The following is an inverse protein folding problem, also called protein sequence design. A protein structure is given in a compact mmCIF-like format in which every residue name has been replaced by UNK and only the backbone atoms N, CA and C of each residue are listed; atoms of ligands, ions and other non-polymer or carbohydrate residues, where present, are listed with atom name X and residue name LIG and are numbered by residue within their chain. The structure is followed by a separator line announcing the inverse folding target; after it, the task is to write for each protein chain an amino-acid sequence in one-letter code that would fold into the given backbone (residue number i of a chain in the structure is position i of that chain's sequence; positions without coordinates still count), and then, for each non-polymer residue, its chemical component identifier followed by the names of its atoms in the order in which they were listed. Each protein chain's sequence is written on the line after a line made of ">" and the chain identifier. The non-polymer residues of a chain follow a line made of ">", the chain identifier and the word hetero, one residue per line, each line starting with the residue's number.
data_IF_797543527422
#
_entry.id   IF_797543527422
#
_cell.length_a   1.000
_cell.length_b   1.000
_cell.length_c   1.000
_cell.angle_alpha   90.00
_cell.angle_beta   90.00
_cell.angle_gamma   90.00
#
_symmetry.space_group_name_H-M   'P 1'
#
loop_
_entity.id
_entity.type
_entity.pdbx_description
1 polymer ?
#
# COMPACT_ATOMS: atom_id res chain seq x y z
N UNK A 1 20.97 -0.90 -8.52
CA UNK A 1 20.55 0.22 -8.09
C UNK A 1 20.94 -0.11 -6.35
N UNK A 2 21.86 0.92 -5.69
CA UNK A 2 22.12 0.68 -4.39
C UNK A 2 21.00 0.43 -3.41
N UNK A 3 21.18 -0.33 -2.47
CA UNK A 3 20.32 -0.28 -1.37
C UNK A 3 19.37 1.14 -0.62
N UNK A 4 18.50 1.56 -1.18
CA UNK A 4 17.92 2.48 -0.87
C UNK A 4 16.90 2.11 -0.33
N UNK A 5 16.27 2.04 0.95
CA UNK A 5 15.84 1.33 1.95
C UNK A 5 14.25 2.22 1.19
N UNK A 6 13.21 1.11 0.48
CA UNK A 6 12.15 1.19 0.71
C UNK A 6 11.10 2.26 1.04
N UNK A 7 11.37 2.49 2.27
CA UNK A 7 10.40 3.10 2.86
C UNK A 7 11.08 5.00 2.37
N UNK A 8 12.10 4.87 2.35
CA UNK A 8 13.01 5.92 1.64
C UNK A 8 12.24 6.39 0.39
N UNK A 9 12.40 5.38 -0.35
CA UNK A 9 11.58 5.76 -1.29
C UNK A 9 10.33 5.95 -1.56
N UNK A 10 9.57 5.06 -0.88
CA UNK A 10 7.83 6.01 -0.83
C UNK A 10 7.64 7.07 0.22
N UNK A 11 8.78 7.83 1.30
CA UNK A 11 8.85 9.32 1.33
C UNK A 11 8.97 10.00 0.26
N UNK A 12 10.47 9.87 -0.36
CA UNK A 12 10.98 10.68 -1.86
C UNK A 12 9.79 10.92 -2.65
N UNK A 13 8.79 9.45 -3.09
CA UNK A 13 7.98 9.68 -4.10
C UNK A 13 6.89 10.50 -3.99
N UNK A 14 6.46 10.36 -2.26
CA UNK A 14 5.24 11.24 -1.85
C UNK A 14 6.02 13.38 -1.66
N UNK A 15 7.06 13.19 -2.08
CA UNK A 15 7.63 14.65 -1.80
C UNK A 15 7.40 15.35 -3.10
N UNK A 16 8.10 14.69 -4.42
CA UNK A 16 8.33 14.66 -5.59
C UNK A 16 6.48 14.94 -5.99
N UNK A 17 5.79 13.86 -4.95
CA UNK A 17 4.17 14.21 -5.98
C UNK A 17 3.27 14.43 -4.98
N UNK A 18 3.28 15.76 -4.56
CA UNK A 18 2.64 16.57 -3.89
C UNK A 18 0.61 16.07 -3.72
N UNK A 19 0.25 15.69 -4.52
CA UNK A 19 -0.84 15.02 -4.93
C UNK A 19 -1.07 13.94 -3.53
N UNK A 20 0.13 13.36 -3.36
CA UNK A 20 0.10 12.05 -2.44
C UNK A 20 0.39 12.72 -0.82
N UNK A 21 0.31 14.16 -0.73
CA UNK A 21 0.35 14.36 0.68
C UNK A 21 -1.22 13.60 1.70
N UNK A 22 -0.92 13.76 3.06
CA UNK A 22 -1.11 12.64 3.96
C UNK A 22 -2.95 12.77 3.88
N UNK A 23 -3.31 14.44 3.58
CA UNK A 23 -4.49 14.31 3.82
C UNK A 23 -4.97 14.24 2.48
N UNK A 24 -4.62 13.80 1.24
CA UNK A 24 -5.26 13.24 -0.01
C UNK A 24 -5.37 12.09 -0.20
N UNK A 25 -4.19 11.37 0.86
CA UNK A 25 -4.11 10.10 0.40
C UNK A 25 -5.40 9.19 1.88
N UNK A 26 -5.49 9.71 2.78
CA UNK A 26 -6.40 9.62 3.79
C UNK A 26 -7.70 10.18 2.93
N UNK A 27 -8.34 10.94 2.47
CA UNK A 27 -9.15 11.19 2.14
C UNK A 27 -9.79 10.33 0.78
N UNK A 28 -8.81 10.43 -0.31
CA UNK A 28 -9.28 10.06 -1.52
C UNK A 28 -7.63 8.91 -1.89
N UNK A 29 -7.06 7.87 -2.10
CA UNK A 29 -5.91 7.34 -2.55
C UNK A 29 -6.32 7.29 -4.25
N UNK A 30 -7.56 6.82 -4.47
CA UNK A 30 -7.79 6.58 -5.89
C UNK A 30 -7.61 7.43 -6.85
N UNK A 31 -7.79 8.86 -6.31
CA UNK A 31 -7.83 10.26 -6.94
C UNK A 31 -6.47 10.63 -7.09
N UNK A 32 -5.57 10.31 -5.66
CA UNK A 32 -4.15 10.45 -5.73
C UNK A 32 -3.84 9.58 -7.11
N UNK A 33 -3.76 8.50 -7.46
CA UNK A 33 -3.50 7.47 -8.20
C UNK A 33 -3.90 7.63 -9.50
N UNK A 34 -4.97 7.88 -9.76
CA UNK A 34 -5.68 8.39 -11.08
C UNK A 34 -4.99 9.53 -11.76
N UNK A 35 -4.87 10.60 -10.82
CA UNK A 35 -4.16 11.82 -11.16
C UNK A 35 -2.54 11.67 -11.52
N UNK A 36 -1.99 10.82 -11.44
CA UNK A 36 -0.93 10.43 -11.95
C UNK A 36 -0.78 9.80 -13.33
N UNK A 37 -2.00 9.26 -13.86
CA UNK A 37 -2.10 8.53 -15.43
C UNK A 37 -2.76 7.05 -15.25
N UNK A 38 -2.98 6.76 -13.60
CA UNK A 38 -2.92 4.91 -13.42
C UNK A 38 -4.63 5.03 -13.15
N UNK A 39 -5.49 4.04 -13.98
CA UNK A 39 -6.87 4.13 -13.93
C UNK A 39 -7.15 3.03 -12.66
N UNK A 40 -7.92 2.74 -12.07
CA UNK A 40 -8.33 2.09 -10.73
C UNK A 40 -9.85 1.56 -11.09
N UNK A 41 -9.80 0.22 -11.36
CA UNK A 41 -11.25 -0.42 -11.72
C UNK A 41 -11.50 -1.24 -10.22
N UNK A 42 -12.57 -1.57 -10.53
CA UNK A 42 -13.74 -2.42 -9.70
C UNK A 42 -13.81 -4.07 -10.27
N UNK A 43 -13.47 -5.31 -9.28
CA UNK A 43 -14.12 -5.94 -9.76
C UNK A 43 -14.54 -7.25 -8.69
N UNK A 44 -15.55 -8.25 -8.96
CA UNK A 44 -15.68 -8.87 -7.90
C UNK A 44 -14.84 -10.05 -7.69
N UNK A 45 -13.77 -10.41 -8.79
CA UNK A 45 -12.85 -11.15 -9.22
C UNK A 45 -13.16 -12.74 -9.53
N UNK A 46 -14.76 -12.60 -9.97
CA UNK A 46 -15.38 -13.84 -10.56
C UNK A 46 -14.69 -14.40 -12.18
N UNK A 47 -13.63 -13.84 -12.61
CA UNK A 47 -13.13 -14.89 -13.60
C UNK A 47 -11.90 -15.05 -12.89
N UNK A 48 -11.55 -15.28 -12.08
CA UNK A 48 -10.83 -16.13 -11.27
C UNK A 48 -11.15 -17.44 -10.75
N UNK A 49 -10.21 -19.11 -10.54
CA UNK A 49 -10.72 -20.09 -9.97
C UNK A 49 -11.04 -20.21 -8.76
N UNK A 50 -10.33 -19.13 -7.93
CA UNK A 50 -10.92 -18.82 -6.82
C UNK A 50 -10.73 -17.21 -6.41
N UNK A 51 -12.33 -16.92 -6.49
CA UNK A 51 -12.53 -15.21 -6.68
C UNK A 51 -11.93 -14.44 -5.31
N UNK A 52 -12.03 -15.79 -4.00
CA UNK A 52 -11.68 -14.83 -2.80
C UNK A 52 -10.72 -14.53 -2.34
N UNK A 53 -9.63 -15.24 -2.81
CA UNK A 53 -7.92 -15.56 -2.77
C UNK A 53 -7.95 -14.28 -3.61
N UNK A 54 -8.47 -13.32 -4.68
CA UNK A 54 -7.84 -12.69 -5.48
C UNK A 54 -8.16 -11.22 -4.42
N UNK A 55 -7.34 -10.20 -4.06
CA UNK A 55 -7.12 -9.23 -3.46
C UNK A 55 -7.22 -7.94 -4.53
N UNK A 56 -6.35 -8.16 -5.90
CA UNK A 56 -6.18 -7.34 -6.63
C UNK A 56 -4.80 -7.40 -7.77
N UNK A 57 -5.19 -7.04 -8.59
CA UNK A 57 -4.11 -6.80 -9.61
C UNK A 57 -3.78 -5.60 -10.97
N UNK A 58 -2.63 -5.87 -11.19
CA UNK A 58 -2.38 -4.77 -12.09
C UNK A 58 -2.83 -5.25 -13.87
N UNK A 59 -2.60 -4.56 -14.77
CA UNK A 59 -2.34 -4.93 -15.77
C UNK A 59 -1.73 -3.68 -17.09
N UNK A 60 -1.57 -4.11 -18.24
CA UNK A 60 -1.30 -3.27 -19.22
C UNK A 60 -1.98 -2.98 -20.06
N UNK A 61 -3.31 -1.69 -20.09
CA UNK A 61 -3.95 -2.09 -21.46
C UNK A 61 -2.99 -1.54 -22.89
N UNK A 62 -4.48 -1.27 -23.83
CA UNK A 62 -4.01 -1.21 -25.29
C UNK A 62 -3.13 0.09 -25.69
N UNK A 63 -3.15 0.60 -24.56
CA UNK A 63 -2.17 2.06 -25.08
C UNK A 63 -0.91 1.64 -24.39
N UNK A 64 -0.70 0.48 -23.71
CA UNK A 64 0.70 0.61 -22.58
C UNK A 64 0.62 1.20 -21.31
N UNK A 65 -0.37 1.97 -20.83
CA UNK A 65 -0.51 2.34 -19.53
C UNK A 65 -1.14 1.84 -18.52
N UNK A 66 -0.53 1.49 -17.32
CA UNK A 66 -1.09 0.70 -16.27
C UNK A 66 -2.02 1.00 -15.44
N UNK A 67 -2.96 -0.20 -15.13
CA UNK A 67 -4.16 -0.29 -14.57
C UNK A 67 -4.20 -0.94 -13.73
N UNK A 68 -5.01 -0.53 -12.53
CA UNK A 68 -4.76 -1.29 -10.97
C UNK A 68 -6.55 -1.84 -11.01
N UNK A 69 -6.21 -3.39 -10.78
CA UNK A 69 -8.03 -3.56 -10.88
C UNK A 69 -8.15 -4.21 -8.74
N UNK A 70 -8.89 -3.61 -8.44
CA UNK A 70 -9.30 -3.95 -7.17
C UNK A 70 -10.42 -5.05 -6.75
N UNK A 71 -10.55 -5.77 -6.05
CA UNK A 71 -11.42 -6.53 -5.20
C UNK A 71 -12.68 -5.99 -5.00
N UNK A 72 -13.76 -5.66 -5.15
CA UNK A 72 -14.89 -4.68 -4.86
C UNK A 72 -15.51 -4.99 -3.61
N UNK A 73 -15.44 -6.87 -3.40
CA UNK A 73 -15.85 -7.67 -2.19
C UNK A 73 -15.33 -6.95 -0.78
N UNK A 74 -13.77 -6.31 -0.76
CA UNK A 74 -13.21 -6.26 0.07
C UNK A 74 -13.30 -5.17 0.70
N UNK A 75 -13.58 -5.15 2.27
CA UNK A 75 -13.52 -3.23 3.06
C UNK A 75 -12.58 -2.55 2.47
N UNK A 76 -12.87 -1.42 2.67
CA UNK A 76 -12.44 0.25 2.48
C UNK A 76 -11.08 0.01 2.27
N UNK A 77 -10.82 -0.41 3.89
CA UNK A 77 -9.08 -0.18 4.72
C UNK A 77 -8.15 -1.58 3.40
N UNK A 78 -8.76 -2.19 3.02
CA UNK A 78 -8.20 -3.41 2.19
C UNK A 78 -8.17 -3.23 0.98
N UNK A 79 -8.74 -2.84 0.11
CA UNK A 79 -9.29 -1.71 -0.67
C UNK A 79 -7.69 -0.82 -1.06
N UNK A 80 -7.95 0.03 -0.33
CA UNK A 80 -6.73 0.59 -0.04
C UNK A 80 -5.38 0.37 -0.03
N UNK A 81 -5.30 -0.76 0.69
CA UNK A 81 -4.03 -1.53 0.84
C UNK A 81 -3.73 -2.02 -0.48
N UNK A 82 -4.43 -2.66 -0.78
CA UNK A 82 -4.16 -3.43 -2.70
C UNK A 82 -4.00 -2.03 -3.75
N UNK A 83 -4.68 -1.23 -3.67
CA UNK A 83 -4.33 0.06 -4.06
C UNK A 83 -2.94 0.31 -4.13
N UNK A 84 -2.16 0.84 -3.02
CA UNK A 84 -1.09 1.23 -2.36
C UNK A 84 -0.02 0.13 -2.46
N UNK A 85 -0.36 -1.01 -2.63
CA UNK A 85 0.84 -2.46 -3.22
C UNK A 85 1.02 -2.24 -4.78
N UNK A 86 -0.41 -2.55 -5.19
CA UNK A 86 -0.05 -2.74 -6.80
C UNK A 86 0.30 -1.32 -7.48
N UNK A 87 0.24 0.27 -6.68
CA UNK A 87 0.79 1.19 -7.20
C UNK A 87 2.52 0.97 -7.04
N UNK A 88 2.75 -0.08 -5.92
CA UNK A 88 4.44 -0.43 -5.62
C UNK A 88 5.00 -0.86 -6.31
N UNK A 89 4.14 -1.93 -6.93
CA UNK A 89 4.65 -2.83 -8.49
C UNK A 89 4.67 -1.62 -10.01
N UNK A 90 3.84 -0.94 -9.90
CA UNK A 90 3.90 -0.05 -11.18
C UNK A 90 5.34 0.77 -10.84
N UNK A 91 5.66 1.04 -9.75
CA UNK A 91 6.31 2.27 -9.77
C UNK A 91 7.96 1.88 -9.30
N UNK A 92 7.85 0.36 -9.26
CA UNK A 92 9.14 0.34 -8.66
C UNK A 92 10.00 -0.89 -9.21
N UNK A 93 9.01 -1.44 -9.83
CA UNK A 93 9.03 -3.07 -10.09
C UNK A 93 9.27 -3.07 -11.47
N UNK A 94 7.73 -2.22 -12.57
CA UNK A 94 7.26 -2.02 -13.81
C UNK A 94 8.75 -0.57 -14.01
N UNK A 95 8.76 0.59 -12.96
CA UNK A 95 9.58 1.56 -13.70
C UNK A 95 9.03 2.72 -14.27
N UNK A 96 7.33 2.18 -14.49
CA UNK A 96 6.59 3.69 -15.07
C UNK A 96 6.64 5.00 -14.40
N UNK A 97 6.36 5.95 -14.75
CA UNK A 97 6.90 6.15 -16.52
C UNK A 97 7.90 6.02 -17.34
N UNK A 98 9.44 6.06 -16.03
CA UNK A 98 10.51 6.07 -16.82
C UNK A 98 10.54 4.74 -17.83
N UNK A 99 10.14 3.76 -18.01
CA UNK A 99 10.27 2.47 -18.65
C UNK A 99 9.10 2.40 -19.73
N UNK A 100 8.92 2.24 -20.94
CA UNK A 100 7.41 1.93 -21.48
C UNK A 100 7.12 0.86 -21.31
N UNK A 101 6.08 0.22 -21.22
CA UNK A 101 5.19 -0.95 -20.53
C UNK A 101 5.04 -1.80 -21.77
N UNK A 102 4.98 -2.57 -21.40
CA UNK A 102 4.51 -3.91 -22.38
C UNK A 102 3.20 -4.78 -22.23
N UNK A 103 2.51 -5.47 -22.80
CA UNK A 103 1.44 -6.16 -22.48
C UNK A 103 1.65 -7.49 -21.18
N UNK A 104 2.96 -8.24 -21.08
CA UNK A 104 3.05 -9.25 -20.62
C UNK A 104 3.55 -8.74 -19.18
N UNK A 105 3.89 -7.65 -19.15
CA UNK A 105 3.43 -6.74 -17.31
C UNK A 105 2.54 -7.36 -16.81
N UNK A 106 1.91 -7.91 -15.57
CA UNK A 106 1.06 -8.60 -14.91
C UNK A 106 1.34 -8.93 -13.56
N UNK A 107 0.66 -7.67 -12.27
CA UNK A 107 1.17 -8.90 -11.16
C UNK A 107 -0.25 -8.93 -10.58
N UNK A 108 -0.37 -10.14 -10.26
CA UNK A 108 -1.46 -10.45 -9.13
C UNK A 108 -1.57 -10.23 -7.64
N UNK A 109 -1.93 -10.01 -6.78
CA UNK A 109 -1.87 -9.97 -5.30
C UNK A 109 -3.15 -11.35 -4.87
N UNK A 110 -2.70 -12.13 -4.15
CA UNK A 110 -3.33 -12.92 -3.51
C UNK A 110 -3.83 -12.78 -2.10
N UNK A 111 -4.66 -13.02 -1.14
CA UNK A 111 -5.48 -12.73 0.06
C UNK A 111 -4.65 -13.19 0.45
N UNK A 112 -3.77 -14.69 0.80
CA UNK A 112 -3.80 -15.67 1.56
C UNK A 112 -2.07 -15.89 1.77
N UNK A 113 -1.32 -14.56 1.57
CA UNK A 113 0.02 -14.61 1.63
C UNK A 113 0.64 -15.40 3.03
N UNK A 114 0.48 -16.41 3.21
CA UNK A 114 1.23 -17.26 3.98
C UNK A 114 1.68 -18.52 3.10
N UNK A 115 1.22 -18.62 1.73
CA UNK A 115 1.70 -19.53 0.63
C UNK A 115 2.49 -18.85 -0.19
N UNK A 116 3.93 -19.52 0.18
CA UNK A 116 5.02 -19.53 -0.85
C UNK A 116 5.10 -18.53 -1.71
N UNK A 117 4.98 -17.24 -1.64
CA UNK A 117 5.37 -15.79 -2.16
C UNK A 117 5.93 -15.25 -1.29
N UNK A 118 5.96 -14.98 0.20
CA UNK A 118 6.12 -14.75 1.49
C UNK A 118 7.82 -14.61 1.15
N UNK A 119 8.70 -15.26 0.42
CA UNK A 119 10.20 -15.18 0.16
C UNK A 119 10.55 -14.33 -1.25
N UNK A 120 9.27 -13.91 -1.93
CA UNK A 120 9.25 -12.98 -2.67
C UNK A 120 10.01 -11.23 -2.60
N UNK A 121 11.39 -11.24 -2.89
CA UNK A 121 11.50 -9.39 -2.44
C UNK A 121 10.55 -8.67 -3.02
N UNK A 122 10.37 -8.66 -4.62
CA UNK A 122 9.27 -7.70 -4.88
C UNK A 122 8.42 -8.04 -3.94
N UNK A 123 6.97 -8.42 -3.78
CA UNK A 123 6.32 -8.63 -2.93
C UNK A 123 6.61 -8.07 -1.77
N UNK A 124 7.21 -8.31 -0.96
CA UNK A 124 8.40 -7.67 0.47
C UNK A 124 8.17 -6.38 0.58
N UNK A 125 8.64 -5.39 -1.20
CA UNK A 125 9.04 -4.38 -1.30
C UNK A 125 7.74 -3.66 -1.38
N UNK A 126 7.23 -4.07 -2.67
CA UNK A 126 5.28 -3.59 -2.99
C UNK A 126 4.37 -3.15 -1.18
N UNK A 127 4.88 -4.68 -0.50
CA UNK A 127 4.12 -5.03 0.82
C UNK A 127 4.57 -3.22 1.60
N UNK A 128 6.19 -3.21 1.84
CA UNK A 128 6.44 -1.70 2.65
C UNK A 128 6.62 -0.58 1.99
N UNK A 129 6.62 -0.63 0.67
CA UNK A 129 5.82 0.90 -0.03
C UNK A 129 4.91 1.05 0.58
N UNK A 130 3.55 0.17 0.12
CA UNK A 130 2.17 0.71 0.09
C UNK A 130 2.15 0.49 2.07
N UNK A 131 2.92 -0.07 3.13
CA UNK A 131 2.46 0.45 4.20
C UNK A 131 2.93 1.76 4.79
N UNK A 132 4.48 2.29 3.87
CA UNK A 132 4.76 3.16 4.39
C UNK A 132 3.89 4.86 3.89
N UNK A 133 3.33 4.28 2.41
CA UNK A 133 2.78 5.15 1.64
C UNK A 133 1.15 5.81 2.32
N UNK A 134 0.74 4.66 2.77
CA UNK A 134 -0.59 4.78 4.14
C UNK A 134 -0.65 5.62 5.12
N UNK A 135 0.85 4.78 6.16
CA UNK A 135 1.00 4.87 6.97
C UNK A 135 2.38 5.16 7.66
N UNK A 136 2.77 6.21 7.26
CA UNK A 136 4.65 6.33 7.47
C UNK A 136 5.28 6.67 8.47
N UNK A 137 6.00 5.75 9.30
CA UNK A 137 6.86 5.43 10.17
C UNK A 137 6.83 7.27 10.82
N UNK A 138 7.61 7.35 10.13
CA UNK A 138 8.31 9.22 10.73
C UNK A 138 7.31 10.23 10.89
N UNK A 139 6.20 9.62 10.10
CA UNK A 139 4.66 10.98 10.40
C UNK A 139 4.44 10.45 11.48
N UNK A 140 3.95 9.38 11.49
CA UNK A 140 3.40 8.81 13.02
C UNK A 140 4.20 9.02 14.59
N UNK A 141 5.33 8.41 14.50
CA UNK A 141 6.47 8.69 15.57
C UNK A 141 6.39 10.12 15.86
N UNK A 142 6.63 11.43 14.82
CA UNK A 142 6.64 12.53 15.05
C UNK A 142 5.10 13.03 15.74
N UNK A 143 4.01 12.43 15.64
CA UNK A 143 2.60 12.76 15.56
C UNK A 143 2.37 12.01 17.10
N UNK A 144 3.36 11.23 17.84
CA UNK A 144 2.85 10.72 19.06
C UNK A 144 3.48 12.00 20.04
N UNK A 145 2.61 11.26 21.89
CA UNK A 145 2.51 12.40 22.62
C UNK A 145 3.78 11.84 23.24
N UNK A 146 4.18 10.23 23.06
CA UNK A 146 5.09 10.09 23.92
C UNK A 146 5.71 9.02 23.19
N UNK A 147 7.48 8.50 23.66
CA UNK A 147 7.78 7.16 22.84
C UNK A 147 6.70 5.92 22.83
N UNK A 148 6.59 4.89 21.93
CA UNK A 148 5.35 4.27 21.82
C UNK A 148 6.20 3.08 22.43
N UNK A 149 7.49 3.14 23.48
CA UNK A 149 7.24 1.96 24.25
C UNK A 149 6.63 2.41 25.75
N UNK A 150 6.49 4.00 25.70
CA UNK A 150 5.81 3.84 27.25
C UNK A 150 3.96 3.78 27.28
N UNK A 151 3.66 3.29 25.97
CA UNK A 151 1.95 2.85 26.01
C UNK A 151 1.76 1.67 26.54
N UNK A 152 0.83 1.61 27.77
CA UNK A 152 0.65 0.54 28.33
C UNK A 152 -0.32 -0.45 27.38
N UNK A 153 -1.31 -1.39 27.50
CA UNK A 153 -1.61 -2.11 26.55
C UNK A 153 -2.88 -1.56 26.43
N UNK A 154 -3.77 -0.95 27.52
CA UNK A 154 -5.07 -0.11 27.09
C UNK A 154 -4.98 1.00 26.23
N UNK A 155 -3.64 2.38 26.41
CA UNK A 155 -3.38 3.04 25.75
C UNK A 155 -3.17 2.93 24.27
N UNK A 156 -2.36 1.09 23.86
CA UNK A 156 -1.92 0.88 22.84
C UNK A 156 -3.10 0.76 21.98
N UNK A 157 -4.03 -0.32 22.39
CA UNK A 157 -5.53 -0.58 21.86
C UNK A 157 -5.68 0.50 21.37
N UNK A 158 -6.21 1.83 22.06
CA UNK A 158 -6.70 2.99 21.77
C UNK A 158 -6.19 3.93 20.95
N UNK A 159 -4.60 3.99 20.88
CA UNK A 159 -3.86 4.42 19.56
C UNK A 159 -4.48 3.64 18.17
N UNK A 160 -3.90 1.99 18.00
CA UNK A 160 -4.33 1.17 17.32
C UNK A 160 -5.87 2.11 16.75
N UNK A 161 -7.06 2.03 17.37
CA UNK A 161 -7.99 2.51 17.08
C UNK A 161 -8.26 3.37 16.66
N UNK A 162 -7.75 4.70 16.95
CA UNK A 162 -7.25 6.31 16.94
C UNK A 162 -6.36 6.47 15.49
N UNK A 163 -5.46 5.73 15.48
CA UNK A 163 -4.65 5.50 13.81
C UNK A 163 -5.64 4.93 12.46
N UNK A 164 -6.39 4.03 13.09
CA UNK A 164 -6.54 3.01 12.12
C UNK A 164 -8.60 4.12 11.47
N UNK A 165 -8.40 5.21 12.09
CA UNK A 165 -10.04 5.66 12.38
C UNK A 165 -9.04 7.11 11.18
N UNK A 166 -8.21 7.61 11.60
CA UNK A 166 -7.72 8.79 11.09
C UNK A 166 -6.59 8.49 10.11
N UNK A 167 -6.48 7.49 9.85
CA UNK A 167 -5.73 7.22 8.72
C UNK A 167 -6.19 6.09 7.55
N UNK A 168 -7.85 5.85 7.83
CA UNK A 168 -8.71 4.85 7.02
C UNK A 168 -7.73 4.16 6.56
N UNK A 169 -7.28 3.25 7.56
CA UNK A 169 -6.64 1.79 7.89
C UNK A 169 -7.52 0.51 8.45
N UNK A 170 -6.93 0.06 8.33
CA UNK A 170 -7.52 -1.74 9.13
C UNK A 170 -6.85 -1.72 10.28
N UNK A 171 -7.51 -1.93 11.25
CA UNK A 171 -6.88 -2.25 12.97
C UNK A 171 -5.60 -3.09 12.47
N UNK A 172 -5.71 -4.25 12.15
CA UNK A 172 -4.84 -5.25 12.38
C UNK A 172 -3.41 -4.51 11.36
N UNK A 173 -3.41 -3.63 10.53
CA UNK A 173 -2.49 -3.53 9.57
C UNK A 173 -1.95 -1.68 10.31
N UNK A 174 -2.30 -0.95 11.19
CA UNK A 174 -2.36 0.02 12.18
C UNK A 174 -1.22 -0.79 13.27
N UNK A 175 -1.71 -1.70 13.68
CA UNK A 175 -1.18 -2.56 15.30
C UNK A 175 0.01 -2.87 14.11
N UNK A 176 0.24 -3.57 13.05
CA UNK A 176 1.44 -3.74 12.57
C UNK A 176 2.21 -2.80 12.51
N UNK A 177 1.85 -1.44 11.90
CA UNK A 177 2.70 -0.17 12.05
C UNK A 177 3.28 0.35 13.13
N UNK A 178 2.16 0.08 14.05
CA UNK A 178 3.10 0.90 15.19
C UNK A 178 3.54 -0.39 16.01
N UNK A 179 3.91 -1.59 15.84
CA UNK A 179 4.86 -2.49 16.33
C UNK A 179 6.13 -2.28 15.92
N UNK A 180 6.31 -1.98 14.55
CA UNK A 180 7.63 -1.54 13.75
C UNK A 180 8.02 -0.79 14.75
N UNK A 181 7.79 0.86 15.14
CA UNK A 181 8.17 1.25 16.00
C UNK A 181 8.93 1.28 17.14
N UNK A 182 8.32 0.11 17.74
CA UNK A 182 8.77 -0.89 18.96
C UNK A 182 9.96 -1.23 18.83
N UNK A 183 10.16 -2.13 17.74
CA UNK A 183 11.08 -2.72 16.81
C UNK A 183 12.70 -1.81 17.07
N UNK A 184 12.11 -0.17 16.65
CA UNK A 184 12.98 0.49 15.98
C UNK A 184 13.77 1.42 17.61
N UNK A 185 13.19 1.10 18.82
CA UNK A 185 13.54 2.10 19.91
C UNK A 185 14.35 1.38 20.60
#
# INVERSE_FOLDING_TARGET
>A
MGEKDIRQLADEFREENRIFNMKNIVKNLEYCIESIGIKVFYSDMSAFDYPDSVSGYTRVNDNNEPEIVVNSNHVEGRRRFTMAHELGHILFHWNWPKKKLNKNEVSILYRNENSEQSDNIVEQEANEFAAQLLLPLNIIEKALPKPIDQYNDIEFRNLIANVSKNFNVTKPFARRQLEKLRKVS
#
